data_IF_365492660011
#
_entry.id   IF_365492660011
#
_cell.length_a   1.000
_cell.length_b   1.000
_cell.length_c   1.000
_cell.angle_alpha   90.00
_cell.angle_beta   90.00
_cell.angle_gamma   90.00
#
_symmetry.space_group_name_H-M   'P 1'
#
loop_
_entity.id
_entity.type
_entity.pdbx_description
1 polymer ?
#
# COMPACT_ATOMS: atom_id res chain seq x y z
N UNK A 1 -26.65 -14.73 10.91
CA UNK A 1 -25.36 -14.96 12.14
C UNK A 1 -26.22 -16.22 13.17
N UNK A 2 -25.72 -17.27 13.13
CA UNK A 2 -26.29 -18.72 13.95
C UNK A 2 -26.15 -19.88 13.55
N UNK A 3 -26.58 -20.61 13.81
CA UNK A 3 -27.27 -22.50 13.73
C UNK A 3 -28.21 -22.35 13.31
N UNK A 4 -28.78 -23.50 12.15
CA UNK A 4 -29.71 -23.83 11.82
C UNK A 4 -30.38 -25.02 11.66
N UNK A 5 -31.45 -25.34 11.07
CA UNK A 5 -31.67 -26.80 10.70
C UNK A 5 -31.66 -26.45 8.83
N UNK A 6 -31.50 -27.05 7.79
CA UNK A 6 -31.29 -27.27 7.35
C UNK A 6 -32.85 -28.09 6.36
N UNK A 7 -33.23 -27.91 5.66
CA UNK A 7 -34.37 -28.97 4.92
C UNK A 7 -34.48 -30.34 5.12
N UNK A 8 -33.64 -31.15 4.98
CA UNK A 8 -32.66 -32.02 5.51
C UNK A 8 -32.96 -32.77 6.77
N UNK A 9 -33.12 -31.50 8.06
CA UNK A 9 -32.94 -32.35 9.21
C UNK A 9 -31.82 -32.13 9.35
N UNK A 10 -30.59 -31.73 9.45
CA UNK A 10 -29.11 -31.72 9.34
C UNK A 10 -28.75 -30.04 9.87
N UNK A 11 -27.85 -29.49 10.79
CA UNK A 11 -27.59 -28.77 11.53
C UNK A 11 -27.03 -27.92 10.60
N UNK A 12 -26.51 -26.77 10.58
CA UNK A 12 -25.49 -25.86 9.85
C UNK A 12 -25.27 -24.84 10.69
N UNK A 13 -24.23 -23.99 10.20
CA UNK A 13 -23.68 -22.39 10.78
C UNK A 13 -23.26 -21.79 10.08
N UNK A 14 -24.16 -20.37 10.26
CA UNK A 14 -23.91 -19.28 9.10
C UNK A 14 -23.06 -18.40 9.74
N UNK A 15 -21.77 -18.34 9.06
CA UNK A 15 -21.13 -16.73 9.92
C UNK A 15 -20.91 -15.64 8.64
N UNK A 16 -21.11 -14.52 9.07
CA UNK A 16 -21.14 -13.38 8.48
C UNK A 16 -18.93 -13.14 7.93
N UNK A 17 -18.66 -12.83 6.92
CA UNK A 17 -17.50 -12.16 6.70
C UNK A 17 -17.51 -10.63 6.57
N UNK A 18 -16.87 -10.19 7.76
CA UNK A 18 -16.62 -8.61 7.25
C UNK A 18 -15.19 -8.30 7.10
N UNK A 19 -15.33 -6.80 6.69
CA UNK A 19 -14.14 -6.16 6.04
C UNK A 19 -14.32 -4.65 6.35
N UNK A 20 -13.66 -4.03 7.27
CA UNK A 20 -13.90 -2.66 7.93
C UNK A 20 -15.07 -2.51 8.67
N UNK A 21 -15.53 -3.86 9.37
CA UNK A 21 -16.74 -3.09 9.61
C UNK A 21 -18.05 -3.82 8.63
N UNK A 22 -17.62 -3.68 7.57
CA UNK A 22 -18.64 -4.05 6.14
C UNK A 22 -18.63 -5.81 5.61
N UNK A 23 -20.38 -6.17 5.80
CA UNK A 23 -20.59 -7.49 4.77
C UNK A 23 -20.12 -7.50 4.34
N UNK A 24 -18.65 -8.55 3.37
CA UNK A 24 -18.20 -9.11 2.17
C UNK A 24 -18.87 -9.87 1.81
N UNK A 25 -19.57 -11.17 2.39
CA UNK A 25 -20.01 -12.11 2.15
C UNK A 25 -20.39 -13.02 3.35
N UNK A 26 -20.73 -14.44 3.16
CA UNK A 26 -20.74 -15.12 4.60
C UNK A 26 -20.11 -16.55 3.87
N UNK A 27 -19.95 -17.74 5.45
CA UNK A 27 -19.16 -18.82 5.17
C UNK A 27 -20.41 -20.05 5.81
N UNK A 28 -20.50 -20.62 5.03
CA UNK A 28 -21.95 -22.09 5.61
C UNK A 28 -20.91 -22.97 6.01
N UNK A 29 -21.30 -23.84 6.70
CA UNK A 29 -20.67 -25.33 7.27
C UNK A 29 -21.46 -26.13 8.22
N UNK A 30 -21.54 -27.15 8.43
CA UNK A 30 -22.64 -28.28 9.89
C UNK A 30 -22.59 -29.37 8.37
N UNK A 31 -23.60 -29.42 8.78
CA UNK A 31 -24.20 -30.83 7.93
C UNK A 31 -23.65 -31.84 8.94
N UNK A 32 -23.77 -32.00 10.51
CA UNK A 32 -24.72 -32.42 11.61
C UNK A 32 -25.41 -32.43 12.23
N UNK A 33 -25.31 -33.93 13.04
CA UNK A 33 -26.68 -33.81 14.23
C UNK A 33 -26.19 -33.19 15.45
N UNK A 34 -27.10 -32.60 16.38
CA UNK A 34 -26.65 -32.28 17.52
C UNK A 34 -27.01 -33.34 18.28
N UNK A 35 -27.33 -34.72 18.14
CA UNK A 35 -28.45 -35.61 19.22
C UNK A 35 -28.16 -36.56 18.18
N UNK A 36 -28.32 -38.11 18.71
CA UNK A 36 -28.91 -39.29 17.64
C UNK A 36 -30.48 -38.87 17.24
N UNK A 37 -30.32 -39.24 15.75
CA UNK A 37 -31.26 -38.98 15.18
C UNK A 37 -32.94 -39.86 15.57
N UNK A 38 -33.77 -39.46 15.16
CA UNK A 38 -35.33 -40.15 15.27
C UNK A 38 -35.12 -40.60 13.81
N UNK A 39 -35.42 -42.12 13.76
CA UNK A 39 -35.83 -42.75 12.71
C UNK A 39 -36.89 -42.03 12.25
N UNK A 40 -37.59 -41.90 12.81
CA UNK A 40 -39.38 -41.42 12.67
C UNK A 40 -39.36 -40.06 11.67
N UNK A 41 -38.80 -39.14 12.37
CA UNK A 41 -38.54 -37.76 12.50
C UNK A 41 -37.94 -38.24 10.79
N UNK A 42 -36.50 -38.74 9.98
CA UNK A 42 -35.90 -38.79 9.46
C UNK A 42 -36.89 -39.50 7.70
N UNK A 43 -37.73 -40.59 8.40
CA UNK A 43 -38.17 -41.38 7.50
C UNK A 43 -39.56 -40.10 7.11
N UNK A 44 -39.98 -39.37 7.55
CA UNK A 44 -40.75 -38.51 6.85
C UNK A 44 -40.32 -37.36 6.02
N UNK A 45 -38.85 -36.48 6.64
CA UNK A 45 -38.29 -35.80 5.76
C UNK A 45 -37.94 -36.38 4.59
N UNK A 46 -37.27 -38.34 4.42
CA UNK A 46 -37.32 -38.81 3.07
C UNK A 46 -38.09 -38.70 2.16
N UNK A 47 -39.73 -38.80 2.71
CA UNK A 47 -40.90 -38.71 2.00
C UNK A 47 -41.26 -37.84 1.41
N UNK A 48 -40.87 -36.14 2.26
CA UNK A 48 -41.12 -35.06 2.11
C UNK A 48 -39.91 -34.66 0.58
N UNK A 49 -38.89 -34.69 0.55
CA UNK A 49 -37.94 -35.20 -0.26
C UNK A 49 -38.13 -35.82 -1.50
N UNK A 50 -38.77 -36.94 -1.73
CA UNK A 50 -38.81 -37.71 -2.47
C UNK A 50 -38.06 -38.95 -2.97
N UNK A 51 -36.75 -38.89 -1.73
CA UNK A 51 -35.96 -40.09 -1.41
C UNK A 51 -36.37 -41.23 -0.76
N UNK A 52 -35.38 -42.38 -0.98
CA UNK A 52 -36.01 -43.79 -0.94
C UNK A 52 -35.29 -43.49 0.63
N UNK A 53 -36.55 -44.44 1.70
CA UNK A 53 -35.97 -44.07 2.96
C UNK A 53 -35.10 -44.61 3.73
N UNK A 54 -34.64 -46.18 2.85
CA UNK A 54 -33.82 -47.11 3.72
C UNK A 54 -32.55 -46.38 3.22
N UNK A 55 -32.31 -45.82 2.32
CA UNK A 55 -30.70 -45.30 1.77
C UNK A 55 -30.80 -44.24 2.48
N UNK A 56 -31.47 -43.10 2.91
CA UNK A 56 -31.62 -41.61 3.64
C UNK A 56 -31.34 -42.08 5.12
N UNK A 57 -31.68 -43.57 5.87
CA UNK A 57 -31.31 -43.99 7.07
C UNK A 57 -30.01 -44.17 7.04
N UNK A 58 -29.75 -44.90 5.79
CA UNK A 58 -28.03 -45.54 5.87
C UNK A 58 -27.36 -44.26 5.92
N UNK A 59 -27.49 -43.16 4.77
CA UNK A 59 -26.95 -42.31 4.81
C UNK A 59 -26.57 -41.54 6.11
N UNK A 60 -27.88 -41.22 6.86
CA UNK A 60 -27.93 -40.61 7.56
C UNK A 60 -26.79 -41.30 8.80
N UNK A 61 -26.90 -42.43 9.03
CA UNK A 61 -25.98 -43.46 9.83
C UNK A 61 -24.36 -43.06 9.97
N UNK A 62 -24.20 -42.18 9.05
CA UNK A 62 -22.90 -41.61 8.29
C UNK A 62 -22.49 -40.53 9.25
N UNK A 63 -23.64 -39.51 9.43
CA UNK A 63 -23.48 -38.49 9.86
C UNK A 63 -23.22 -38.00 11.56
N UNK A 64 -21.76 -37.49 11.19
CA UNK A 64 -21.19 -37.47 12.56
C UNK A 64 -22.56 -36.63 13.66
N UNK A 65 -22.43 -37.16 14.82
CA UNK A 65 -23.27 -36.63 15.98
C UNK A 65 -22.29 -35.73 16.75
N UNK A 66 -22.67 -34.30 17.09
CA UNK A 66 -21.85 -33.60 18.05
C UNK A 66 -22.49 -32.62 18.69
N UNK A 67 -22.10 -32.26 20.04
CA UNK A 67 -23.27 -32.06 20.85
C UNK A 67 -23.56 -29.99 20.48
N UNK A 68 -24.90 -29.86 20.80
CA UNK A 68 -24.70 -28.48 20.43
C UNK A 68 -24.18 -27.40 20.56
N UNK A 69 -23.35 -27.74 22.36
CA UNK A 69 -22.28 -26.78 22.28
C UNK A 69 -20.94 -26.85 21.38
N UNK A 70 -21.19 -28.30 20.86
CA UNK A 70 -19.53 -28.34 20.60
C UNK A 70 -19.86 -27.72 19.26
N UNK A 71 -20.65 -27.46 18.26
CA UNK A 71 -21.36 -27.06 16.85
C UNK A 71 -21.46 -25.61 17.31
N UNK A 72 -21.48 -24.81 18.26
CA UNK A 72 -21.70 -23.47 18.18
C UNK A 72 -20.57 -23.22 18.78
N UNK A 73 -19.42 -23.54 19.31
CA UNK A 73 -18.31 -23.22 19.61
C UNK A 73 -17.57 -23.49 18.15
N UNK A 74 -17.34 -24.51 17.80
CA UNK A 74 -16.72 -24.60 16.56
C UNK A 74 -17.31 -23.39 15.22
N UNK A 75 -18.54 -23.13 15.10
CA UNK A 75 -18.71 -21.96 14.53
C UNK A 75 -18.22 -20.57 14.84
N UNK A 76 -18.12 -21.06 16.09
CA UNK A 76 -18.05 -18.95 16.23
C UNK A 76 -16.34 -19.28 16.64
N UNK A 77 -15.38 -20.30 16.85
CA UNK A 77 -13.97 -20.40 16.20
C UNK A 77 -13.59 -20.31 14.78
N UNK A 78 -14.18 -20.74 14.11
CA UNK A 78 -14.26 -20.89 12.17
C UNK A 78 -14.28 -19.26 11.87
N UNK A 79 -15.46 -18.72 12.50
CA UNK A 79 -15.79 -17.16 12.19
C UNK A 79 -14.84 -16.42 12.48
N UNK A 80 -14.02 -16.79 14.04
CA UNK A 80 -13.67 -15.77 14.08
C UNK A 80 -11.76 -15.85 13.22
N UNK A 81 -11.42 -16.99 13.07
CA UNK A 81 -10.45 -17.30 12.07
C UNK A 81 -10.51 -17.00 11.07
N UNK A 82 -11.97 -17.10 10.34
CA UNK A 82 -12.22 -16.45 9.01
C UNK A 82 -11.84 -15.03 8.66
N UNK A 83 -12.84 -14.45 9.36
CA UNK A 83 -12.64 -13.13 9.74
C UNK A 83 -11.04 -12.21 10.26
N UNK A 84 -10.56 -12.82 10.70
CA UNK A 84 -8.93 -12.73 10.66
C UNK A 84 -7.92 -13.01 9.69
N UNK A 85 -8.21 -13.75 9.19
CA UNK A 85 -7.55 -14.24 7.69
C UNK A 85 -7.91 -13.36 7.04
N UNK A 86 -9.21 -13.24 6.23
CA UNK A 86 -9.86 -12.20 5.13
C UNK A 86 -9.53 -10.84 5.22
N UNK A 87 -9.43 -10.15 6.42
CA UNK A 87 -8.90 -8.65 7.19
C UNK A 87 -7.48 -8.71 7.07
N UNK A 88 -6.40 -9.68 7.06
CA UNK A 88 -5.09 -9.54 7.14
C UNK A 88 -4.98 -9.92 5.82
N UNK A 89 -5.41 -10.85 5.09
CA UNK A 89 -5.07 -10.93 3.51
C UNK A 89 -5.49 -9.49 2.66
N UNK A 90 -6.55 -8.97 3.25
CA UNK A 90 -7.21 -7.42 2.18
C UNK A 90 -6.20 -6.58 3.24
N UNK A 91 -4.89 -6.43 4.01
CA UNK A 91 -4.60 -5.41 4.46
C UNK A 91 -2.98 -5.71 4.01
N UNK A 92 -2.73 -7.06 3.95
CA UNK A 92 -1.58 -7.03 2.77
C UNK A 92 -1.53 -6.71 1.65
N UNK A 93 -2.66 -7.23 0.75
CA UNK A 93 -2.94 -6.44 -0.55
C UNK A 93 -2.72 -4.92 -0.88
N UNK A 94 -3.43 -4.47 0.34
CA UNK A 94 -3.47 -2.97 0.27
C UNK A 94 -2.15 -2.26 0.62
N UNK A 95 -1.60 -2.88 1.72
CA UNK A 95 0.08 -2.41 2.19
C UNK A 95 1.06 -2.56 0.89
N UNK A 96 0.65 -3.29 0.23
CA UNK A 96 1.65 -4.29 -1.18
C UNK A 96 1.60 -3.13 -2.40
N UNK A 97 0.19 -2.37 -2.18
CA UNK A 97 -0.20 -1.94 -2.91
C UNK A 97 0.91 -0.46 -2.77
N UNK A 98 0.20 -0.43 -1.47
CA UNK A 98 0.73 1.32 -1.21
C UNK A 98 2.05 1.38 -1.25
N UNK A 99 3.21 0.39 -0.97
CA UNK A 99 4.16 0.20 -1.12
C UNK A 99 5.19 0.22 -2.30
N UNK A 100 4.52 -0.20 -3.60
CA UNK A 100 4.65 0.16 -4.88
C UNK A 100 4.39 1.28 -5.38
N UNK A 101 3.49 1.97 -5.20
CA UNK A 101 3.44 3.68 -5.09
C UNK A 101 4.36 4.24 -4.58
N UNK A 102 4.64 3.79 -3.34
CA UNK A 102 5.88 4.55 -2.68
C UNK A 102 7.06 4.27 -3.24
N UNK A 103 7.59 3.29 -3.58
CA UNK A 103 8.53 2.84 -4.41
C UNK A 103 8.55 3.68 -5.53
N UNK A 104 7.99 3.64 -6.27
CA UNK A 104 7.65 4.60 -7.65
C UNK A 104 7.77 5.98 -7.66
N UNK A 105 7.21 6.93 -6.62
CA UNK A 105 7.44 8.03 -6.28
C UNK A 105 8.64 8.31 -5.42
N UNK A 106 9.36 7.82 -4.88
CA UNK A 106 10.72 7.79 -4.63
C UNK A 106 11.69 7.84 -5.57
N UNK A 107 11.60 6.47 -6.54
CA UNK A 107 12.43 6.89 -7.76
C UNK A 107 12.31 8.28 -8.49
N UNK A 108 11.02 8.98 -8.75
CA UNK A 108 10.95 10.03 -9.21
C UNK A 108 11.71 10.79 -8.75
N UNK A 109 11.81 10.66 -7.14
CA UNK A 109 12.29 11.90 -6.57
C UNK A 109 13.47 11.86 -6.77
N UNK A 110 14.43 10.46 -6.57
CA UNK A 110 16.02 9.98 -6.36
C UNK A 110 16.33 10.83 -8.30
N UNK A 111 15.68 10.70 -9.37
CA UNK A 111 15.69 10.99 -10.43
C UNK A 111 15.88 12.10 -10.87
N UNK A 112 14.57 12.99 -9.92
CA UNK A 112 14.67 14.97 -10.03
C UNK A 112 15.82 15.48 -9.53
N UNK A 113 16.17 15.22 -7.93
CA UNK A 113 17.33 15.15 -7.20
C UNK A 113 19.11 14.81 -8.07
N UNK A 114 18.89 14.13 -9.01
CA UNK A 114 20.12 13.49 -9.59
C UNK A 114 20.00 14.36 -10.94
N UNK A 115 19.37 14.75 -11.57
CA UNK A 115 18.72 15.70 -12.56
C UNK A 115 19.39 17.33 -12.11
N UNK A 116 18.74 17.74 -10.91
CA UNK A 116 19.15 19.29 -10.34
C UNK A 116 20.17 19.33 -9.60
N UNK A 117 21.50 18.31 -9.18
CA UNK A 117 22.59 18.49 -9.22
C UNK A 117 23.51 18.48 -10.06
N UNK A 118 23.24 17.81 -11.31
CA UNK A 118 23.46 17.77 -12.52
C UNK A 118 23.70 19.31 -13.12
N UNK A 119 22.46 20.09 -12.82
CA UNK A 119 22.14 21.33 -13.77
C UNK A 119 22.92 22.58 -12.97
N UNK A 120 22.57 21.90 -11.48
CA UNK A 120 23.84 23.27 -10.49
C UNK A 120 24.72 22.72 -10.77
N UNK A 121 25.78 21.94 -11.02
CA UNK A 121 27.05 21.56 -11.36
C UNK A 121 27.37 22.83 -12.74
N UNK A 122 26.38 22.49 -13.61
CA UNK A 122 26.88 22.91 -14.72
C UNK A 122 26.89 24.82 -14.97
N UNK A 123 25.70 25.35 -13.70
CA UNK A 123 25.28 26.55 -13.57
C UNK A 123 26.62 26.76 -12.76
N UNK A 124 27.20 26.31 -11.50
CA UNK A 124 28.27 26.81 -11.09
C UNK A 124 29.41 26.77 -12.44
N UNK A 125 29.68 25.55 -12.94
CA UNK A 125 30.79 26.43 -14.42
C UNK A 125 31.10 27.53 -14.81
N UNK A 126 29.38 27.52 -14.75
CA UNK A 126 28.83 29.07 -15.93
C UNK A 126 29.59 29.99 -14.74
N UNK A 127 29.09 29.86 -13.79
CA UNK A 127 29.56 31.39 -12.71
C UNK A 127 30.66 31.63 -12.68
N UNK A 128 31.80 30.17 -12.39
CA UNK A 128 33.21 30.63 -12.36
C UNK A 128 33.58 30.80 -13.93
N UNK A 129 33.25 30.76 -14.77
CA UNK A 129 33.61 31.45 -16.33
C UNK A 129 33.56 32.93 -16.54
N UNK A 130 32.21 33.53 -15.96
CA UNK A 130 31.59 34.83 -16.04
C UNK A 130 32.52 35.29 -14.88
N UNK A 131 32.75 35.20 -13.65
CA UNK A 131 33.59 35.35 -12.72
C UNK A 131 35.34 35.38 -13.64
N UNK A 132 36.07 34.67 -14.29
CA UNK A 132 37.16 35.19 -15.16
C UNK A 132 36.91 35.79 -16.11
N UNK A 133 35.68 35.96 -16.88
CA UNK A 133 35.47 37.00 -17.76
C UNK A 133 35.04 38.02 -17.19
N UNK A 134 34.86 38.10 -16.16
CA UNK A 134 34.91 39.69 -15.43
C UNK A 134 36.04 40.22 -15.39
N UNK A 135 36.88 39.36 -14.64
CA UNK A 135 38.25 39.67 -14.14
C UNK A 135 38.84 40.18 -15.56
N UNK A 136 39.11 39.43 -16.79
CA UNK A 136 39.40 39.74 -17.65
C UNK A 136 39.31 41.34 -18.46
N UNK A 137 37.83 41.55 -17.91
CA UNK A 137 36.81 42.72 -18.42
C UNK A 137 37.61 44.15 -17.90
N UNK A 138 38.00 43.62 -16.69
CA UNK A 138 38.40 44.48 -15.92
C UNK A 138 39.91 44.64 -15.70
N UNK A 139 40.56 44.09 -16.24
CA UNK A 139 42.34 44.21 -16.55
C UNK A 139 42.17 44.94 -18.40
N UNK A 140 41.13 44.58 -18.62
CA UNK A 140 41.30 45.18 -20.33
C UNK A 140 40.72 46.97 -19.93
N UNK A 141 39.90 46.89 -19.45
CA UNK A 141 39.16 48.59 -18.97
C UNK A 141 40.19 49.79 -17.98
N UNK A 142 41.08 48.47 -17.24
CA UNK A 142 42.37 49.45 -16.82
C UNK A 142 43.52 50.04 -17.83
N UNK A 143 43.79 48.71 -18.13
CA UNK A 143 44.58 49.02 -19.89
C UNK A 143 44.28 49.95 -20.94
N UNK A 144 42.92 50.80 -20.57
CA UNK A 144 42.08 51.82 -21.22
C UNK A 144 42.04 52.60 -20.76
N UNK A 145 42.68 53.00 -19.50
CA UNK A 145 42.99 54.12 -18.63
C UNK A 145 41.14 54.96 -18.94
N UNK A 146 41.27 56.18 -18.49
CA UNK A 146 40.05 57.26 -18.68
C UNK A 146 38.97 56.53 -19.63
N UNK A 147 39.13 56.58 -21.04
CA UNK A 147 38.39 55.49 -21.65
C UNK A 147 37.55 53.94 -21.36
N UNK A 148 38.04 53.40 -20.19
CA UNK A 148 37.65 52.18 -19.44
C UNK A 148 36.71 52.26 -18.59
N UNK A 149 36.97 53.61 -17.93
CA UNK A 149 36.01 53.49 -16.45
C UNK A 149 34.61 53.37 -16.29
N UNK A 150 33.73 53.29 -17.52
CA UNK A 150 32.42 52.98 -17.59
C UNK A 150 32.60 51.16 -17.94
N UNK A 151 33.27 50.81 -18.28
CA UNK A 151 33.49 49.20 -18.93
C UNK A 151 34.23 48.36 -17.04
N UNK A 152 34.58 49.60 -16.38
CA UNK A 152 35.31 48.91 -15.39
C UNK A 152 33.89 48.02 -14.46
N UNK A 153 33.35 49.45 -14.20
CA UNK A 153 32.07 49.31 -13.59
C UNK A 153 31.00 47.90 -13.62
N UNK A 154 31.13 47.81 -15.07
CA UNK A 154 30.36 47.03 -15.49
C UNK A 154 30.92 45.55 -15.25
N UNK A 155 32.28 45.70 -15.88
CA UNK A 155 32.89 44.03 -15.57
C UNK A 155 33.09 43.92 -13.97
N UNK A 156 33.17 44.87 -12.83
CA UNK A 156 32.71 44.54 -11.61
C UNK A 156 31.62 44.04 -10.98
N UNK A 157 30.69 44.59 -11.94
CA UNK A 157 28.95 44.24 -11.38
C UNK A 157 28.98 42.63 -11.90
N UNK A 158 29.03 42.17 -13.21
CA UNK A 158 29.71 41.00 -13.65
C UNK A 158 30.33 40.34 -12.70
N UNK A 159 31.27 40.62 -12.20
CA UNK A 159 31.79 39.34 -11.47
C UNK A 159 30.88 39.27 -9.37
N UNK A 160 30.53 40.87 -9.41
CA UNK A 160 29.73 40.85 -8.25
C UNK A 160 28.65 39.67 -8.19
N UNK A 161 27.94 39.84 -9.74
CA UNK A 161 26.96 38.92 -9.84
C UNK A 161 27.43 37.47 -9.81
N UNK A 162 28.01 37.09 -10.59
CA UNK A 162 28.99 35.73 -10.72
C UNK A 162 29.36 35.21 -9.00
N UNK A 163 29.89 36.08 -8.59
CA UNK A 163 29.92 35.53 -6.78
C UNK A 163 28.50 35.22 -6.09
N UNK A 164 27.65 35.85 -6.30
CA UNK A 164 25.73 35.68 -5.61
C UNK A 164 25.25 34.81 -6.11
N UNK A 165 25.34 34.22 -7.33
CA UNK A 165 25.36 32.93 -8.25
C UNK A 165 25.56 31.76 -7.58
N UNK A 166 27.14 31.90 -7.64
CA UNK A 166 27.68 30.62 -6.51
C UNK A 166 27.00 30.40 -5.57
N UNK A 167 27.30 31.17 -4.55
CA UNK A 167 26.57 31.23 -2.95
C UNK A 167 25.40 30.79 -3.12
N UNK A 168 24.32 30.83 -4.25
CA UNK A 168 23.19 30.46 -3.96
C UNK A 168 23.21 29.14 -4.65
N UNK A 169 23.99 28.40 -5.73
CA UNK A 169 24.37 27.04 -6.38
C UNK A 169 24.37 25.90 -5.07
N UNK A 170 25.73 26.80 -4.41
CA UNK A 170 26.15 26.18 -2.99
C UNK A 170 25.37 25.78 -1.93
N UNK A 171 24.17 27.01 -2.27
CA UNK A 171 22.89 26.63 -1.13
C UNK A 171 22.01 25.48 -1.76
N UNK A 172 21.59 25.70 -3.00
CA UNK A 172 20.98 24.37 -3.63
C UNK A 172 21.77 22.85 -3.47
N UNK A 173 22.64 22.74 -3.45
CA UNK A 173 23.63 21.90 -3.69
C UNK A 173 23.56 21.10 -1.94
N UNK A 174 23.42 22.01 -1.00
CA UNK A 174 22.79 21.52 0.95
C UNK A 174 21.62 21.48 0.60
N UNK A 175 20.51 21.76 0.04
CA UNK A 175 19.05 21.45 0.07
C UNK A 175 19.17 20.11 -0.47
N UNK A 176 19.70 20.10 -1.47
CA UNK A 176 20.05 18.80 -2.18
C UNK A 176 20.01 17.58 -1.28
N UNK A 177 21.43 17.67 -0.78
CA UNK A 177 22.05 16.48 -0.07
C UNK A 177 21.09 16.07 1.25
N UNK A 178 20.27 17.47 1.44
CA UNK A 178 19.40 17.10 2.68
C UNK A 178 17.96 16.23 2.39
N UNK A 179 17.36 16.30 1.08
CA UNK A 179 16.43 15.65 0.72
C UNK A 179 17.30 14.19 0.14
N UNK A 180 18.29 13.86 -0.48
CA UNK A 180 18.77 12.74 -0.69
C UNK A 180 19.03 11.67 0.75
N UNK A 181 19.16 12.48 1.54
CA UNK A 181 19.15 11.94 3.25
C UNK A 181 18.43 11.36 3.53
N UNK A 182 17.06 11.90 3.23
CA UNK A 182 15.55 11.73 3.85
C UNK A 182 14.70 11.11 2.98
N UNK A 183 15.51 9.76 1.52
CA UNK A 183 14.65 9.22 1.22
C UNK A 183 15.17 8.09 1.22
#
# INVERSE_FOLDING_TARGET
>A
KGSYFCHAGLMDFAADLMINGEKVGAVIGGQVLPQKPDPEKFRRIARELGIDEEEYLKALGKVPVRSEKMIRSSAELFSTVMNQWINLSYYQKINQSKMQVFNQESQKVQDAVGQIKTKTRELEQTATMEKMLSLNASIEAGRAGRAGVGFSVVAEEIGRMANESSAVYEAIHELVDSVEDSI
#
